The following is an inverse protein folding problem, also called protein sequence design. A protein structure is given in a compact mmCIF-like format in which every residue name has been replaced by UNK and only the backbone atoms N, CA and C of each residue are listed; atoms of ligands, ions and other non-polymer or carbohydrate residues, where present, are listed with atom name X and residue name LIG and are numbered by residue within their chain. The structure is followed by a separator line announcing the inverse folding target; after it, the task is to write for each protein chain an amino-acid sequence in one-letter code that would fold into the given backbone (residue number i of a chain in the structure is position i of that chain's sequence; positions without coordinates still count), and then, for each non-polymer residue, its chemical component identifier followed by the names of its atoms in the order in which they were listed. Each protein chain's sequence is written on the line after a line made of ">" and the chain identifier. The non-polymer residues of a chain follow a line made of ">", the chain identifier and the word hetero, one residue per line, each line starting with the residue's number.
data_IF_550104920898
#
_entry.id   IF_550104920898
#
_cell.length_a   1.000
_cell.length_b   1.000
_cell.length_c   1.000
_cell.angle_alpha   90.00
_cell.angle_beta   90.00
_cell.angle_gamma   90.00
#
_symmetry.space_group_name_H-M   'P 1'
#
loop_
_entity.id
_entity.type
_entity.pdbx_description
1 polymer ?
#
# COMPACT_ATOMS: atom_id res chain seq x y z
N UNK A 1 2.16 21.17 17.97
CA UNK A 1 3.46 20.70 17.75
C UNK A 1 3.04 20.09 16.11
N UNK A 2 3.74 20.08 15.66
CA UNK A 2 2.64 19.65 13.66
C UNK A 2 3.59 17.91 13.94
N UNK A 3 2.59 17.13 12.72
CA UNK A 3 3.44 15.64 12.62
C UNK A 3 4.40 15.72 12.10
N UNK A 4 5.24 16.37 11.48
CA UNK A 4 6.46 16.30 10.94
C UNK A 4 7.25 16.47 12.33
N UNK A 5 6.97 17.20 13.30
CA UNK A 5 7.92 17.28 14.17
C UNK A 5 7.93 15.94 14.95
N UNK A 6 6.69 15.26 15.00
CA UNK A 6 6.94 14.11 16.20
C UNK A 6 7.04 13.03 14.99
N UNK A 7 6.80 12.46 14.25
CA UNK A 7 6.88 11.44 13.02
C UNK A 7 8.46 12.13 12.03
N UNK A 8 9.25 10.84 12.00
CA UNK A 8 9.85 10.66 10.98
C UNK A 8 9.26 10.67 9.32
N UNK A 9 9.61 11.92 8.41
CA UNK A 9 8.72 11.88 6.65
C UNK A 9 9.99 12.05 5.94
N UNK A 10 9.63 11.80 4.80
CA UNK A 10 10.90 11.70 3.53
C UNK A 10 10.74 13.33 2.99
N UNK A 11 11.88 13.80 3.39
CA UNK A 11 12.10 15.68 3.32
C UNK A 11 12.33 15.97 2.01
N UNK A 12 12.16 17.25 1.85
CA UNK A 12 12.44 17.23 0.16
C UNK A 12 13.95 17.32 -0.15
N UNK A 13 15.12 17.91 0.92
CA UNK A 13 15.95 17.38 0.64
C UNK A 13 16.57 15.91 0.83
N UNK A 14 16.18 15.16 1.49
CA UNK A 14 16.05 13.75 0.64
C UNK A 14 16.10 13.24 -0.65
N UNK A 15 14.95 13.54 -1.29
CA UNK A 15 14.67 13.40 -2.44
C UNK A 15 16.13 13.87 -3.50
N UNK A 16 16.20 15.32 -3.01
CA UNK A 16 17.51 15.40 -3.91
C UNK A 16 18.54 15.19 -4.00
N UNK A 17 18.71 14.56 -2.55
CA UNK A 17 20.45 14.07 -2.25
C UNK A 17 19.91 12.66 -2.98
N UNK A 18 19.03 11.56 -3.09
CA UNK A 18 18.70 10.77 -3.69
C UNK A 18 18.71 10.96 -5.20
N UNK A 19 17.87 12.24 -5.74
CA UNK A 19 18.38 12.26 -7.08
C UNK A 19 19.74 12.48 -8.16
N UNK A 20 20.72 13.12 -6.68
CA UNK A 20 22.10 13.59 -6.84
C UNK A 20 23.23 12.41 -7.12
N UNK A 21 22.86 11.72 -5.79
CA UNK A 21 23.92 10.86 -5.48
C UNK A 21 23.64 9.28 -5.94
N UNK A 22 22.65 9.13 -6.04
CA UNK A 22 21.96 7.40 -6.36
C UNK A 22 22.96 7.07 -7.87
N UNK A 23 23.59 5.79 -7.48
CA UNK A 23 24.27 5.59 -8.72
C UNK A 23 23.23 4.73 -9.75
N UNK A 24 23.91 4.65 -10.90
CA UNK A 24 23.78 3.51 -12.00
C UNK A 24 22.99 2.40 -11.64
N UNK A 25 23.94 1.69 -10.75
CA UNK A 25 24.07 0.66 -10.47
C UNK A 25 22.51 0.29 -9.29
N UNK A 26 22.46 1.28 -8.29
CA UNK A 26 21.36 1.63 -7.79
C UNK A 26 19.88 1.39 -8.07
N UNK A 27 20.16 2.51 -9.47
CA UNK A 27 18.67 2.76 -9.96
C UNK A 27 18.21 1.39 -10.95
N UNK A 28 19.29 0.59 -11.73
CA UNK A 28 19.08 -0.44 -12.41
C UNK A 28 18.48 -1.92 -11.13
N UNK A 29 19.24 -1.97 -9.79
CA UNK A 29 18.39 -3.18 -8.81
C UNK A 29 16.96 -2.15 -8.64
N UNK A 30 17.10 -1.01 -8.54
CA UNK A 30 15.16 -0.60 -8.18
C UNK A 30 14.39 -0.55 -9.38
N UNK A 31 14.89 -0.74 -11.05
CA UNK A 31 14.09 -1.33 -12.19
C UNK A 31 14.20 -2.66 -11.98
N UNK A 32 14.87 -3.68 -11.56
CA UNK A 32 14.45 -4.90 -11.68
C UNK A 32 13.82 -5.37 -10.65
N UNK A 33 13.75 -4.35 -9.09
CA UNK A 33 12.35 -4.74 -7.82
C UNK A 33 10.99 -4.24 -8.01
N UNK A 34 11.01 -3.00 -8.90
CA UNK A 34 9.97 -2.33 -8.86
C UNK A 34 9.32 -2.33 -10.62
N UNK A 35 10.10 -2.91 -11.59
CA UNK A 35 10.07 -2.89 -13.03
C UNK A 35 8.86 -3.75 -12.99
N UNK A 36 8.29 -3.25 -14.30
CA UNK A 36 7.33 -3.96 -15.08
C UNK A 36 7.70 -4.70 -16.43
N UNK A 37 7.82 -6.21 -16.31
CA UNK A 37 8.73 -6.28 -17.84
C UNK A 37 7.57 -6.84 -18.88
N UNK A 38 5.96 -6.90 -18.43
CA UNK A 38 4.81 -7.00 -19.37
C UNK A 38 3.56 -6.94 -19.07
N UNK A 39 2.86 -6.10 -19.78
CA UNK A 39 1.38 -5.98 -19.41
C UNK A 39 0.47 -6.90 -19.99
N UNK A 40 -0.36 -7.55 -19.78
CA UNK A 40 -1.56 -8.81 -19.80
C UNK A 40 -2.73 -8.09 -19.77
N UNK A 41 -3.14 -7.89 -20.94
CA UNK A 41 -5.10 -7.54 -21.16
C UNK A 41 -5.02 -5.91 -21.07
N UNK A 42 -4.38 -5.32 -21.48
CA UNK A 42 -4.41 -3.65 -20.71
C UNK A 42 -5.56 -3.28 -21.25
N UNK A 43 -5.54 -2.37 -20.42
CA UNK A 43 -7.58 -1.76 -20.34
C UNK A 43 -7.19 -0.39 -20.72
N UNK A 44 -6.42 -0.16 -21.91
CA UNK A 44 -6.63 1.38 -21.98
C UNK A 44 -7.59 2.64 -22.14
N UNK A 45 -7.61 3.52 -21.44
CA UNK A 45 -8.60 4.91 -21.72
C UNK A 45 -9.53 4.37 -20.44
N UNK A 46 -9.62 3.53 -19.25
CA UNK A 46 -10.09 3.98 -18.05
C UNK A 46 -9.64 4.78 -17.54
N UNK A 47 -10.56 5.97 -16.55
CA UNK A 47 -9.92 7.01 -15.44
C UNK A 47 -9.74 6.37 -13.89
N UNK A 48 -10.20 5.43 -13.77
CA UNK A 48 -10.21 5.14 -12.55
C UNK A 48 -9.29 3.68 -12.39
N UNK A 49 -8.56 3.47 -11.92
CA UNK A 49 -7.72 2.13 -11.72
C UNK A 49 -7.81 1.63 -9.98
N UNK A 50 -8.61 0.43 -10.32
CA UNK A 50 -8.02 -0.30 -8.64
C UNK A 50 -7.15 -1.24 -8.60
N UNK A 51 -6.08 -0.99 -7.80
CA UNK A 51 -4.53 -1.78 -7.70
C UNK A 51 -4.28 -2.48 -6.97
N UNK A 52 -3.99 -3.29 -7.17
CA UNK A 52 -3.71 -4.76 -5.87
C UNK A 52 -2.30 -5.22 -6.22
N UNK A 53 -1.30 -6.26 -5.61
CA UNK A 53 -0.38 -6.94 -5.70
C UNK A 53 -0.65 -8.87 -5.38
N UNK A 54 -0.37 -9.30 -6.12
CA UNK A 54 0.04 -10.73 -5.88
C UNK A 54 1.58 -11.16 -5.60
N UNK A 55 1.66 -11.47 -4.73
CA UNK A 55 3.23 -12.22 -4.15
C UNK A 55 2.61 -13.25 -2.98
N UNK A 56 3.61 -14.48 -3.14
CA UNK A 56 3.79 -15.24 -1.70
C UNK A 56 5.07 -15.71 -1.13
N UNK A 57 5.09 -15.17 0.10
CA UNK A 57 6.43 -15.21 0.90
C UNK A 57 5.98 -15.75 2.33
N UNK A 58 7.37 -15.46 3.08
CA UNK A 58 7.75 -14.89 4.14
C UNK A 58 7.94 -13.46 4.62
N UNK A 59 7.40 -13.46 6.46
CA UNK A 59 7.17 -12.38 7.03
C UNK A 59 8.24 -11.31 6.55
N UNK A 60 9.33 -12.10 7.27
CA UNK A 60 10.98 -11.36 7.82
C UNK A 60 11.92 -12.18 6.91
N UNK A 61 13.21 -11.76 6.53
CA UNK A 61 14.07 -11.93 6.00
C UNK A 61 15.03 -12.65 6.57
N UNK A 62 15.05 -12.86 7.96
CA UNK A 62 15.78 -13.90 8.18
C UNK A 62 14.73 -15.17 7.90
N UNK A 63 14.26 -15.75 7.79
CA UNK A 63 13.01 -16.79 7.22
C UNK A 63 13.51 -16.90 5.93
N UNK A 64 14.10 -19.01 5.83
CA UNK A 64 14.22 -19.08 4.63
C UNK A 64 12.96 -18.81 3.24
N UNK A 65 13.39 -18.38 1.99
CA UNK A 65 12.63 -18.48 1.26
C UNK A 65 11.55 -19.52 1.04
N UNK A 66 10.37 -19.40 0.49
CA UNK A 66 9.86 -20.15 0.21
C UNK A 66 9.76 -20.90 -1.11
N UNK A 67 9.03 -22.50 -1.13
CA UNK A 67 9.54 -22.84 -2.25
C UNK A 67 8.79 -22.41 -3.30
N UNK A 68 9.44 -22.48 -4.34
CA UNK A 68 9.15 -22.24 -6.42
C UNK A 68 7.48 -22.54 -6.09
N UNK A 69 6.46 -20.88 -6.38
CA UNK A 69 5.25 -21.20 -6.51
C UNK A 69 4.28 -22.24 -7.28
N UNK A 70 3.32 -23.13 -7.30
CA UNK A 70 2.69 -23.51 -8.34
C UNK A 70 1.27 -23.63 -8.01
N UNK A 71 0.64 -24.10 -9.00
CA UNK A 71 -0.99 -23.38 -8.57
C UNK A 71 -1.35 -25.19 -7.32
N UNK A 72 -0.65 -26.13 -7.48
CA UNK A 72 -0.75 -27.12 -6.83
C UNK A 72 -0.38 -26.42 -5.45
N UNK A 73 0.99 -26.02 -5.15
CA UNK A 73 1.23 -25.43 -3.87
C UNK A 73 0.49 -24.33 -3.51
N UNK A 74 0.11 -23.53 -4.07
CA UNK A 74 -1.17 -22.61 -3.49
C UNK A 74 -2.52 -22.84 -2.97
N UNK A 75 -3.01 -24.13 -3.91
CA UNK A 75 -3.93 -24.72 -3.39
C UNK A 75 -4.03 -25.42 -2.23
N UNK A 76 -2.66 -26.56 -2.30
CA UNK A 76 -2.57 -27.31 -0.95
C UNK A 76 -1.49 -26.55 0.18
N UNK A 77 -1.67 -25.44 0.42
CA UNK A 77 -0.44 -24.42 1.21
C UNK A 77 -0.87 -24.96 2.52
N UNK A 78 -2.42 -25.32 2.24
CA UNK A 78 -2.64 -25.93 4.24
C UNK A 78 -2.07 -26.78 4.42
N UNK A 79 -2.61 -27.94 3.77
CA UNK A 79 -2.04 -29.26 3.75
C UNK A 79 -0.48 -29.38 4.01
N UNK A 80 0.07 -28.72 3.32
CA UNK A 80 1.37 -28.62 2.89
C UNK A 80 2.16 -27.66 4.36
N UNK A 81 1.76 -27.33 5.16
CA UNK A 81 2.52 -26.33 6.39
C UNK A 81 3.29 -25.24 5.54
N UNK A 82 2.87 -24.38 4.47
CA UNK A 82 3.00 -23.63 3.46
C UNK A 82 2.96 -22.52 3.41
N UNK A 83 1.22 -22.02 4.50
CA UNK A 83 0.97 -21.03 5.25
C UNK A 83 1.55 -20.20 6.27
N UNK A 84 1.65 -19.24 6.46
CA UNK A 84 2.62 -18.36 7.19
C UNK A 84 1.45 -17.62 7.92
N UNK A 85 1.29 -16.54 6.92
CA UNK A 85 0.23 -15.21 7.85
C UNK A 85 -1.20 -15.75 7.39
N UNK A 86 -1.22 -15.54 6.14
CA UNK A 86 -2.89 -16.02 5.54
C UNK A 86 -2.39 -17.33 4.03
N UNK A 87 -3.66 -17.46 3.48
CA UNK A 87 -3.66 -18.96 3.05
C UNK A 87 -3.38 -18.08 1.89
N UNK A 88 -2.56 -18.82 1.06
CA UNK A 88 -2.08 -17.66 -0.37
C UNK A 88 -3.29 -17.94 -1.08
N UNK A 89 -4.19 -18.88 -1.95
CA UNK A 89 -5.05 -19.23 -2.02
C UNK A 89 -5.93 -18.70 -1.65
N UNK A 90 -6.83 -19.11 -0.43
CA UNK A 90 -8.00 -18.36 0.01
C UNK A 90 -7.94 -17.11 0.03
N UNK A 91 -6.96 -16.51 0.35
CA UNK A 91 -6.57 -15.06 1.14
C UNK A 91 -6.21 -14.09 -0.11
N UNK A 92 -5.25 -14.52 -1.16
CA UNK A 92 -5.17 -13.51 -2.03
C UNK A 92 -5.60 -14.09 -3.28
N UNK A 93 -5.79 -15.40 -4.16
CA UNK A 93 -6.11 -15.63 -5.61
C UNK A 93 -7.48 -15.99 -5.86
N UNK A 94 -8.09 -16.38 -4.74
CA UNK A 94 -9.32 -16.89 -4.64
C UNK A 94 -10.28 -16.21 -4.91
N UNK A 95 -10.30 -15.01 -4.25
CA UNK A 95 -11.06 -14.05 -4.01
C UNK A 95 -11.43 -12.80 -5.29
N UNK A 96 -9.99 -12.89 -6.52
CA UNK A 96 -9.77 -12.15 -7.53
C UNK A 96 -11.00 -13.35 -8.15
N UNK A 97 -10.65 -14.25 -8.16
CA UNK A 97 -11.44 -15.25 -9.39
C UNK A 97 -12.73 -15.06 -9.44
N UNK A 98 -13.04 -15.27 -7.88
CA UNK A 98 -14.59 -15.67 -7.51
C UNK A 98 -15.37 -14.31 -8.04
N UNK A 99 -14.94 -12.71 -7.47
CA UNK A 99 -15.75 -11.62 -7.54
C UNK A 99 -15.09 -10.53 -8.69
N UNK A 100 -14.05 -11.19 -9.54
CA UNK A 100 -13.63 -10.60 -10.54
C UNK A 100 -14.01 -9.99 -11.57
N UNK A 101 -14.48 -11.22 -12.23
CA UNK A 101 -15.48 -11.18 -13.43
C UNK A 101 -17.03 -10.64 -13.27
N UNK A 102 -17.44 -10.65 -12.23
CA UNK A 102 -18.71 -9.91 -11.87
C UNK A 102 -18.75 -8.41 -11.90
N UNK A 103 -17.24 -7.92 -11.06
CA UNK A 103 -16.97 -6.41 -11.14
C UNK A 103 -16.81 -5.95 -12.30
N UNK A 104 -15.54 -6.54 -13.11
CA UNK A 104 -15.42 -6.49 -14.07
C UNK A 104 -16.37 -5.91 -15.46
N UNK A 105 -17.48 -6.68 -15.14
CA UNK A 105 -18.83 -6.96 -16.00
C UNK A 105 -19.42 -5.24 -15.59
N UNK A 106 -19.80 -5.38 -14.38
CA UNK A 106 -20.61 -3.95 -13.88
C UNK A 106 -19.89 -2.66 -13.64
N UNK A 107 -18.23 -2.86 -13.66
CA UNK A 107 -17.71 -1.29 -13.85
C UNK A 107 -16.49 -1.48 -14.92
N UNK A 108 -16.98 -1.38 -16.34
CA UNK A 108 -16.43 -1.34 -17.51
C UNK A 108 -15.31 -0.50 -17.53
N UNK A 109 -15.92 0.64 -16.91
CA UNK A 109 -14.88 2.04 -17.08
C UNK A 109 -13.71 2.06 -16.19
N UNK A 110 -13.52 0.99 -14.72
CA UNK A 110 -12.90 0.23 -14.12
C UNK A 110 -11.44 -0.43 -14.43
N UNK A 111 -10.54 0.44 -14.45
CA UNK A 111 -9.31 -1.02 -15.17
C UNK A 111 -9.04 -1.74 -12.83
N UNK A 112 -8.81 -2.97 -13.12
CA UNK A 112 -8.93 -3.59 -12.18
C UNK A 112 -7.08 -4.18 -12.69
N UNK A 113 -6.49 -3.72 -12.08
CA UNK A 113 -4.82 -3.79 -11.81
C UNK A 113 -4.37 -4.51 -10.86
N UNK A 114 -3.60 -6.01 -11.58
CA UNK A 114 -2.96 -7.10 -10.08
C UNK A 114 -1.16 -6.73 -10.74
N UNK A 115 -0.76 -6.13 -9.61
CA UNK A 115 0.89 -6.28 -9.91
C UNK A 115 1.36 -7.46 -9.44
N UNK A 116 1.82 -8.42 -10.21
CA UNK A 116 1.68 -9.51 -10.45
C UNK A 116 3.57 -10.39 -10.23
N UNK A 117 3.85 -11.01 -9.13
CA UNK A 117 5.00 -11.04 -8.81
C UNK A 117 5.85 -12.40 -10.12
N UNK A 118 6.98 -12.24 -10.45
CA UNK A 118 7.52 -13.23 -11.73
C UNK A 118 7.18 -14.48 -11.47
N UNK A 119 7.87 -15.00 -10.06
CA UNK A 119 7.56 -16.77 -10.12
C UNK A 119 5.79 -16.80 -9.81
N UNK A 120 4.86 -16.04 -10.19
CA UNK A 120 3.13 -16.37 -10.34
C UNK A 120 3.01 -15.99 -11.52
N UNK A 121 3.85 -16.51 -13.04
CA UNK A 121 3.33 -16.23 -14.28
C UNK A 121 2.15 -17.47 -14.47
N UNK A 122 1.93 -18.41 -13.82
CA UNK A 122 1.07 -19.43 -14.03
C UNK A 122 -0.17 -18.74 -13.66
N UNK A 123 -0.79 -18.26 -13.29
CA UNK A 123 -1.73 -16.89 -12.43
C UNK A 123 -2.04 -15.93 -13.85
N UNK A 124 -1.33 -15.23 -14.63
CA UNK A 124 -1.41 -14.91 -16.01
C UNK A 124 -2.97 -15.03 -16.51
N UNK A 125 -2.95 -16.23 -17.46
CA UNK A 125 -4.04 -16.57 -18.17
C UNK A 125 -5.16 -16.59 -16.94
N UNK A 126 -5.66 -17.25 -15.94
CA UNK A 126 -7.06 -17.18 -14.99
C UNK A 126 -7.23 -15.72 -14.56
N UNK A 127 -6.09 -14.66 -14.13
CA UNK A 127 -6.72 -13.63 -14.03
C UNK A 127 -6.71 -12.67 -15.49
N UNK A 128 -6.28 -12.87 -16.52
CA UNK A 128 -6.96 -12.39 -17.91
C UNK A 128 -8.42 -12.70 -17.78
N UNK A 129 -8.69 -14.11 -18.18
CA UNK A 129 -9.53 -14.39 -17.96
C UNK A 129 -10.63 -14.23 -17.23
N UNK A 130 -10.67 -13.38 -16.36
CA UNK A 130 -11.36 -12.87 -15.08
C UNK A 130 -11.79 -11.63 -15.55
N UNK A 131 -10.96 -10.85 -16.30
CA UNK A 131 -11.12 -9.04 -16.66
C UNK A 131 -9.83 -8.40 -16.21
N UNK A 132 -8.51 -9.17 -15.79
CA UNK A 132 -7.78 -8.07 -14.62
C UNK A 132 -6.35 -7.84 -15.61
N UNK A 133 -6.54 -6.36 -15.61
CA UNK A 133 -4.91 -5.80 -16.39
C UNK A 133 -3.78 -6.79 -15.14
N UNK A 134 -3.01 -7.18 -15.91
CA UNK A 134 -1.78 -8.30 -15.17
C UNK A 134 -0.66 -7.35 -15.68
N UNK A 135 -0.01 -6.26 -14.29
CA UNK A 135 1.65 -6.00 -14.85
C UNK A 135 2.34 -7.01 -14.16
N UNK A 136 3.03 -7.88 -15.11
CA UNK A 136 4.01 -8.48 -14.51
C UNK A 136 5.25 -8.37 -14.31
N UNK A 137 5.68 -8.43 -12.85
CA UNK A 137 6.61 -7.85 -12.53
C UNK A 137 7.95 -8.42 -12.77
N UNK A 138 9.24 -7.76 -12.86
CA UNK A 138 10.69 -8.31 -13.13
C UNK A 138 11.27 -9.08 -12.08
N UNK A 139 10.77 -8.69 -10.47
CA UNK A 139 10.93 -9.58 -9.31
C UNK A 139 10.23 -10.64 -9.21
N UNK A 140 10.50 -11.49 -8.57
CA UNK A 140 9.67 -12.53 -7.79
C UNK A 140 9.36 -12.35 -5.93
N UNK A 141 8.36 -13.37 -5.70
CA UNK A 141 8.19 -13.54 -4.61
C UNK A 141 9.05 -13.60 -3.40
N UNK A 142 10.35 -13.29 -3.78
CA UNK A 142 11.14 -13.01 -2.97
C UNK A 142 11.55 -12.84 -1.28
N UNK A 143 11.06 -11.35 -0.90
CA UNK A 143 10.91 -10.11 0.21
C UNK A 143 9.81 -10.15 0.53
N UNK A 144 9.04 -9.71 1.84
CA UNK A 144 8.01 -8.95 1.84
C UNK A 144 7.65 -7.35 1.20
N UNK A 145 8.67 -7.03 1.46
CA UNK A 145 9.07 -5.85 0.31
C UNK A 145 10.07 -6.20 -0.49
N UNK A 146 10.16 -5.84 -2.11
CA UNK A 146 8.94 -4.61 -2.56
C UNK A 146 7.36 -5.43 -2.73
N UNK A 147 7.29 -6.44 -2.66
CA UNK A 147 6.02 -7.00 -3.45
C UNK A 147 4.49 -5.95 -2.59
N UNK A 148 4.78 -5.72 -1.42
CA UNK A 148 3.80 -4.82 -1.00
C UNK A 148 3.65 -2.88 -1.40
N UNK A 149 4.74 -3.17 -1.60
CA UNK A 149 4.87 -1.71 -2.58
C UNK A 149 3.78 -1.32 -3.93
N UNK A 150 4.18 -2.78 -4.35
CA UNK A 150 4.05 -2.79 -6.31
C UNK A 150 2.26 -1.90 -6.51
N UNK A 151 1.69 -1.91 -5.26
CA UNK A 151 -0.10 -1.67 -5.22
C UNK A 151 0.47 -0.41 -5.91
N UNK A 152 0.90 0.63 -5.09
CA UNK A 152 0.98 1.79 -5.13
C UNK A 152 2.01 2.58 -6.53
N UNK A 153 2.59 2.10 -7.25
CA UNK A 153 2.98 1.81 -8.90
C UNK A 153 1.85 2.88 -9.73
N UNK A 154 0.46 2.43 -9.15
CA UNK A 154 -0.56 3.10 -10.29
C UNK A 154 -0.91 4.39 -9.72
N UNK A 155 -0.19 4.80 -8.48
CA UNK A 155 -0.26 6.32 -7.93
C UNK A 155 0.06 7.59 -8.67
N UNK A 156 1.51 6.95 -9.81
CA UNK A 156 1.96 7.52 -10.65
C UNK A 156 1.08 8.01 -12.10
N UNK A 157 0.10 7.43 -12.32
CA UNK A 157 -1.06 7.63 -13.42
C UNK A 157 -2.00 8.89 -13.57
N UNK A 158 -0.96 9.73 -14.37
CA UNK A 158 -1.53 11.17 -13.68
C UNK A 158 -2.69 11.03 -14.79
N UNK A 159 -4.05 11.82 -13.72
CA UNK A 159 -5.26 12.46 -14.36
C UNK A 159 -6.01 11.30 -14.56
N UNK A 160 -5.67 9.88 -13.37
CA UNK A 160 -6.76 9.10 -12.97
C UNK A 160 -6.90 9.10 -11.49
N UNK A 161 -8.06 8.66 -11.54
CA UNK A 161 -8.42 7.89 -9.89
C UNK A 161 -7.61 6.68 -9.34
N UNK A 162 -7.29 5.98 -8.21
CA UNK A 162 -6.38 4.98 -7.78
C UNK A 162 -7.40 4.67 -6.21
N UNK A 163 -7.96 3.59 -6.22
CA UNK A 163 -8.19 2.91 -5.34
C UNK A 163 -7.17 1.85 -4.94
N UNK A 164 -6.24 2.10 -3.75
CA UNK A 164 -5.48 0.83 -3.65
C UNK A 164 -6.34 0.18 -2.26
N UNK A 165 -6.29 -1.33 -2.84
CA UNK A 165 -6.80 -2.49 -2.40
C UNK A 165 -6.01 -3.84 -1.66
N UNK A 166 -5.57 -4.61 -1.06
CA UNK A 166 -5.66 -5.68 -0.66
C UNK A 166 -6.76 -6.91 -1.32
N UNK A 167 -6.11 -7.69 -1.81
CA UNK A 167 -6.81 -8.79 -2.56
C UNK A 167 -7.79 -9.18 -1.63
N UNK A 168 -7.95 -9.37 -0.59
CA UNK A 168 -9.13 -10.12 -0.20
C UNK A 168 -9.99 -9.29 0.41
N UNK A 169 -10.02 -7.73 0.02
CA UNK A 169 -10.76 -6.91 0.16
C UNK A 169 -11.70 -6.71 -0.91
N UNK A 170 -11.36 -7.62 -2.28
CA UNK A 170 -11.92 -7.33 -3.64
C UNK A 170 -13.61 -7.35 -3.91
N UNK A 171 -14.10 -8.29 -2.61
CA UNK A 171 -15.54 -7.98 -2.39
C UNK A 171 -16.21 -7.00 -1.86
N UNK A 172 -15.41 -6.23 -1.63
CA UNK A 172 -15.94 -4.42 -1.08
C UNK A 172 -15.28 -3.76 -1.98
N UNK A 173 -15.03 -4.32 -3.47
CA UNK A 173 -14.18 -2.92 -4.02
C UNK A 173 -15.59 -1.64 -4.16
N UNK A 174 -16.94 -1.94 -4.48
CA UNK A 174 -17.67 -0.80 -4.81
C UNK A 174 -17.85 0.10 -3.62
N UNK A 175 -17.80 -0.49 -2.40
CA UNK A 175 -17.89 0.87 -1.58
C UNK A 175 -16.14 1.12 -1.21
N UNK A 176 -15.08 0.90 -2.18
CA UNK A 176 -13.82 1.53 -1.81
C UNK A 176 -14.24 2.55 -3.35
N UNK A 177 -15.15 2.05 -4.75
CA UNK A 177 -14.94 2.99 -5.57
C UNK A 177 -15.78 3.81 -5.26
N UNK A 178 -16.85 3.90 -4.39
CA UNK A 178 -17.71 4.97 -4.01
C UNK A 178 -16.87 6.03 -3.71
N UNK A 179 -16.15 5.31 -2.21
CA UNK A 179 -15.19 6.50 -1.39
C UNK A 179 -14.37 7.14 -2.23
N UNK A 180 -13.59 7.01 -3.27
CA UNK A 180 -12.75 7.04 -4.20
C UNK A 180 -13.82 8.14 -5.24
N UNK A 181 -14.56 7.79 -5.39
CA UNK A 181 -15.38 9.02 -6.21
C UNK A 181 -16.03 10.31 -5.12
N UNK A 182 -16.75 9.91 -3.91
CA UNK A 182 -16.91 10.91 -2.82
C UNK A 182 -15.78 11.72 -2.70
N UNK A 183 -14.65 11.54 -2.41
CA UNK A 183 -13.16 11.89 -2.38
C UNK A 183 -12.86 12.71 -3.49
N UNK A 184 -13.16 12.69 -4.65
CA UNK A 184 -13.05 13.59 -6.34
C UNK A 184 -13.88 14.26 -6.29
N UNK A 185 -15.38 13.90 -5.80
CA UNK A 185 -16.38 14.97 -6.11
C UNK A 185 -15.96 16.02 -4.75
N UNK A 186 -15.26 15.86 -3.66
CA UNK A 186 -15.15 16.77 -2.64
C UNK A 186 -13.52 17.64 -2.74
N UNK A 187 -13.59 17.31 -4.07
CA UNK A 187 -12.30 17.91 -4.70
C UNK A 187 -10.30 17.79 -3.91
N UNK A 188 -10.94 16.71 -3.77
CA UNK A 188 -9.96 16.22 -2.31
C UNK A 188 -8.88 15.35 -3.15
N UNK A 189 -7.65 15.29 -2.46
CA UNK A 189 -6.65 14.10 -3.32
C UNK A 189 -6.33 12.47 -2.46
N UNK A 190 -7.02 12.29 -1.41
CA UNK A 190 -6.65 11.39 -0.94
C UNK A 190 -7.72 11.09 0.22
N UNK A 191 -8.35 9.79 -0.03
CA UNK A 191 -8.78 9.23 1.34
C UNK A 191 -8.45 8.18 1.81
N UNK A 192 -8.73 7.57 3.16
CA UNK A 192 -8.13 7.06 4.09
C UNK A 192 -9.36 6.33 5.07
N UNK A 193 -8.82 5.06 5.41
CA UNK A 193 -8.66 4.91 7.07
C UNK A 193 -7.60 4.95 7.96
N UNK A 194 -7.47 5.21 8.84
CA UNK A 194 -6.39 5.43 9.91
C UNK A 194 -6.01 4.04 10.58
N UNK A 195 -5.00 3.59 10.84
CA UNK A 195 -5.19 2.56 11.38
C UNK A 195 -5.14 2.78 13.20
N UNK A 196 -6.28 2.62 13.77
CA UNK A 196 -6.53 3.02 15.13
C UNK A 196 -6.51 1.54 16.16
N UNK A 197 -5.69 0.76 15.82
CA UNK A 197 -5.64 -0.41 16.98
C UNK A 197 -4.39 -0.15 17.66
N UNK A 198 -4.26 0.43 18.70
CA UNK A 198 -2.84 0.87 19.22
C UNK A 198 -3.00 0.16 20.31
N UNK A 199 -1.86 -0.80 20.72
CA UNK A 199 -0.97 -1.18 21.84
C UNK A 199 -0.84 0.35 22.71
N UNK A 200 -0.36 0.12 23.71
CA UNK A 200 0.28 1.00 25.07
C UNK A 200 1.60 1.59 24.03
N UNK A 201 1.90 2.63 23.70
CA UNK A 201 2.64 3.42 23.03
C UNK A 201 4.06 3.40 23.43
N UNK A 202 4.33 2.60 24.32
CA UNK A 202 5.64 2.62 25.38
C UNK A 202 6.73 2.23 24.70
N UNK A 203 6.43 1.00 23.60
CA UNK A 203 7.53 0.17 23.34
C UNK A 203 7.97 0.65 21.77
N UNK A 204 6.87 1.06 20.79
CA UNK A 204 7.32 1.25 19.85
C UNK A 204 5.69 1.81 19.13
N UNK A 205 5.81 2.99 18.50
CA UNK A 205 4.54 3.22 17.34
C UNK A 205 4.14 2.50 16.46
N UNK A 206 3.57 2.21 16.58
CA UNK A 206 2.31 1.11 15.19
C UNK A 206 1.41 1.80 14.94
N UNK A 207 0.64 2.64 14.77
CA UNK A 207 -0.02 3.98 13.93
C UNK A 207 -0.10 3.92 12.44
N UNK A 208 -0.74 3.71 12.05
CA UNK A 208 -0.60 3.84 10.62
C UNK A 208 -1.96 4.81 9.89
N UNK A 209 -1.03 6.31 9.56
CA UNK A 209 -2.43 7.30 8.76
C UNK A 209 -2.63 7.09 7.67
N UNK A 210 -2.33 5.48 6.83
CA UNK A 210 -2.93 5.10 5.41
C UNK A 210 -3.03 3.64 6.16
N UNK A 211 -4.07 2.88 5.56
CA UNK A 211 -4.02 1.57 5.84
C UNK A 211 -3.50 0.93 4.02
N UNK A 212 -2.40 0.67 3.93
CA UNK A 212 -1.98 0.26 2.36
C UNK A 212 -2.99 -0.66 1.67
N UNK A 213 -3.72 -1.48 1.72
CA UNK A 213 -4.88 -2.09 1.53
C UNK A 213 -6.27 -1.10 1.06
N UNK A 214 -6.03 -0.35 1.84
CA UNK A 214 -7.60 -0.05 2.25
C UNK A 214 -7.44 2.00 1.88
N UNK A 215 -7.33 2.45 0.89
CA UNK A 215 -7.05 3.67 1.03
C UNK A 215 -7.21 4.10 -0.80
N UNK A 216 -7.16 5.84 -1.00
CA UNK A 216 -7.48 5.91 -3.00
C UNK A 216 -6.98 7.36 -2.61
N UNK A 217 -6.48 8.16 -4.21
CA UNK A 217 -5.72 9.23 -4.24
C UNK A 217 -6.04 9.34 -5.48
N UNK A 218 -6.08 10.56 -5.86
CA UNK A 218 -5.44 11.14 -7.03
C UNK A 218 -4.33 10.57 -7.89
N UNK A 219 -4.18 10.34 -8.95
CA UNK A 219 -2.79 9.61 -9.28
C UNK A 219 -2.24 11.02 -9.99
N UNK A 220 -1.05 10.80 -10.07
CA UNK A 220 0.15 11.96 -10.60
C UNK A 220 1.20 12.23 -9.70
N UNK A 221 1.26 11.49 -8.36
CA UNK A 221 1.94 11.34 -7.60
C UNK A 221 3.58 11.16 -8.54
N UNK A 222 4.97 11.52 -7.66
CA UNK A 222 6.19 11.04 -7.89
C UNK A 222 6.35 9.66 -6.98
N UNK A 223 5.89 8.40 -7.10
CA UNK A 223 5.21 7.41 -6.29
C UNK A 223 6.87 6.47 -6.17
N UNK A 224 6.94 6.21 -7.37
CA UNK A 224 8.08 5.60 -7.42
C UNK A 224 9.55 5.94 -6.72
N UNK A 225 9.82 7.55 -7.62
CA UNK A 225 10.83 8.43 -7.02
C UNK A 225 11.16 8.28 -5.32
N UNK A 226 9.49 8.46 -4.55
CA UNK A 226 9.35 8.19 -3.12
C UNK A 226 9.52 6.70 -2.71
N UNK A 227 9.30 5.90 -3.24
CA UNK A 227 9.80 4.31 -2.60
C UNK A 227 11.28 4.85 -2.37
N UNK A 228 11.34 5.09 -4.18
CA UNK A 228 13.11 4.37 -4.54
C UNK A 228 14.19 5.13 -3.44
N UNK A 229 13.74 6.54 -3.33
CA UNK A 229 14.75 7.17 -2.28
C UNK A 229 14.27 6.55 -0.63
N UNK A 230 13.25 6.58 -0.01
CA UNK A 230 12.82 6.30 1.35
C UNK A 230 13.75 4.79 0.95
N UNK A 231 13.67 3.88 0.35
CA UNK A 231 14.56 2.34 0.39
C UNK A 231 16.19 2.71 0.60
N UNK A 232 16.19 3.69 -0.29
CA UNK A 232 17.71 4.27 -0.67
C UNK A 232 18.78 4.84 0.65
N UNK A 233 17.45 5.78 1.35
CA UNK A 233 18.05 6.45 2.65
C UNK A 233 18.05 5.30 3.74
N UNK A 234 16.63 4.42 3.88
CA UNK A 234 16.76 3.47 5.18
C UNK A 234 17.87 2.40 4.92
N UNK A 235 18.92 2.22 3.58
CA UNK A 235 19.78 1.16 3.59
C UNK A 235 20.88 2.18 4.13
N UNK A 236 21.07 3.11 3.70
CA UNK A 236 22.23 4.06 4.29
C UNK A 236 22.31 4.44 5.56
N UNK A 237 20.97 4.01 6.74
CA UNK A 237 20.79 4.67 7.84
C UNK A 237 20.56 5.89 8.07
N UNK A 238 20.56 6.76 6.80
CA UNK A 238 20.01 8.06 7.36
C UNK A 238 18.42 8.38 7.19
N UNK A 239 17.46 7.35 7.07
CA UNK A 239 16.18 7.41 7.42
C UNK A 239 16.08 7.34 8.76
N UNK A 240 15.34 8.27 9.74
CA UNK A 240 14.99 8.68 11.12
C UNK A 240 14.50 7.41 11.29
N UNK A 241 14.61 6.93 12.17
CA UNK A 241 13.93 5.63 13.02
C UNK A 241 12.90 5.88 14.20
N UNK A 242 13.28 7.27 14.69
CA UNK A 242 12.17 7.31 16.36
C UNK A 242 11.44 8.41 16.12
N UNK A 243 10.04 7.84 16.57
CA UNK A 243 9.03 9.37 17.00
C UNK A 243 9.19 10.23 18.23
N UNK A 244 9.27 11.55 18.32
CA UNK A 244 9.23 12.53 19.34
C UNK A 244 7.84 12.80 19.61
N UNK A 245 7.28 11.55 20.37
CA UNK A 245 6.08 11.78 21.15
C UNK A 245 6.07 12.60 22.70
N UNK A 246 5.42 13.49 22.30
CA UNK A 246 5.76 14.77 23.57
C UNK A 246 5.12 13.97 24.89
N UNK A 247 6.15 13.92 25.94
CA UNK A 247 5.54 13.79 26.99
C UNK A 247 6.60 12.14 27.45
N UNK A 248 7.03 11.95 26.32
CA UNK A 248 7.52 10.79 26.23
C UNK A 248 9.06 10.62 25.43
N UNK A 249 9.81 9.70 25.71
CA UNK A 249 11.31 9.34 25.12
C UNK A 249 10.78 9.16 23.56
N UNK A 250 12.36 9.12 23.12
CA UNK A 250 12.14 9.04 21.59
C UNK A 250 11.72 7.30 21.19
N UNK A 251 10.77 7.41 20.36
CA UNK A 251 9.74 6.06 20.51
C UNK A 251 10.84 5.04 19.17
N UNK A 252 10.57 4.09 18.96
CA UNK A 252 11.22 3.70 17.39
C UNK A 252 10.01 3.37 17.21
N UNK A 253 9.45 3.51 15.50
CA UNK A 253 8.72 3.16 14.69
C UNK A 253 8.81 1.44 14.39
N UNK A 254 7.54 0.95 14.41
CA UNK A 254 7.52 -0.28 14.39
C UNK A 254 7.61 -0.60 12.97
N UNK A 255 8.28 -2.05 12.95
CA UNK A 255 8.53 -2.97 11.10
C UNK A 255 9.32 -1.81 10.35
N UNK A 256 10.80 -1.19 10.55
CA UNK A 256 10.89 -0.25 10.18
C UNK A 256 12.56 -0.78 9.40
N UNK A 257 12.44 -2.24 9.40
CA UNK A 257 13.51 -2.84 8.32
C UNK A 257 13.57 -3.40 7.35
N UNK A 258 13.83 -2.98 6.39
CA UNK A 258 14.12 -3.27 4.87
C UNK A 258 14.48 -4.72 4.80
N UNK A 259 13.84 -5.83 4.30
CA UNK A 259 13.02 -5.82 3.54
C UNK A 259 11.72 -6.57 3.93
N UNK A 260 11.65 -6.42 5.19
CA UNK A 260 10.52 -6.95 6.07
C UNK A 260 8.92 -6.41 6.09
N UNK A 261 8.06 -7.34 6.41
CA UNK A 261 6.65 -7.17 6.37
C UNK A 261 6.92 -5.77 7.59
N UNK A 262 5.47 -5.29 7.12
CA UNK A 262 5.50 -3.43 7.65
C UNK A 262 6.63 -2.55 7.49
N UNK A 263 7.36 -2.92 6.82
CA UNK A 263 8.30 -1.57 5.99
C UNK A 263 7.72 -0.71 4.89
N UNK A 264 6.67 -1.04 4.45
CA UNK A 264 5.37 -0.45 3.61
C UNK A 264 4.95 0.27 4.47
N UNK A 265 4.82 -0.08 5.70
CA UNK A 265 3.78 0.63 7.05
C UNK A 265 4.27 1.84 7.28
N UNK A 266 5.36 1.73 7.17
CA UNK A 266 6.41 2.98 7.97
C UNK A 266 6.80 3.85 6.69
N UNK A 267 6.68 3.36 5.22
CA UNK A 267 6.85 4.05 4.30
C UNK A 267 5.99 5.27 4.26
N UNK A 268 4.36 4.47 4.45
CA UNK A 268 3.26 5.35 4.04
C UNK A 268 3.09 6.39 5.26
N UNK A 269 4.00 6.15 6.66
CA UNK A 269 4.08 6.80 7.71
C UNK A 269 4.66 8.17 7.10
N UNK A 270 5.61 7.84 6.84
CA UNK A 270 7.08 8.81 5.99
C UNK A 270 6.46 9.83 4.84
N UNK A 271 5.36 9.00 3.79
CA UNK A 271 4.97 10.09 2.66
C UNK A 271 3.91 10.66 3.14
N UNK A 272 3.05 10.38 4.12
CA UNK A 272 1.46 10.90 4.38
C UNK A 272 1.87 12.07 4.23
N UNK A 273 2.62 12.96 4.93
CA UNK A 273 2.75 14.67 4.82
C UNK A 273 2.28 14.93 3.51
N UNK A 274 3.05 14.15 2.31
CA UNK A 274 2.78 14.82 1.00
C UNK A 274 1.77 14.29 0.77
N UNK A 275 1.11 13.30 0.77
CA UNK A 275 0.13 12.87 0.23
C UNK A 275 -0.96 13.53 1.04
N UNK A 276 -1.06 14.02 2.15
CA UNK A 276 -2.10 14.78 2.30
C UNK A 276 -1.85 16.53 2.72
N UNK A 277 -1.21 17.02 2.03
CA UNK A 277 -1.28 18.27 1.58
C UNK A 277 -2.55 18.70 0.80
N UNK A 278 -2.77 18.12 -0.11
CA UNK A 278 -3.33 18.57 -0.76
C UNK A 278 -5.36 17.93 -0.73
N UNK A 279 -5.38 17.86 0.90
CA UNK A 279 -6.64 17.55 1.69
C UNK A 279 -7.35 16.43 1.39
N UNK A 280 -7.94 15.72 2.40
CA UNK A 280 -7.75 14.06 2.81
C UNK A 280 -9.49 13.96 3.19
N UNK A 281 -10.01 12.71 2.44
CA UNK A 281 -11.55 12.37 3.26
C UNK A 281 -11.28 10.91 4.14
N UNK A 282 -10.92 11.69 5.70
CA UNK A 282 -10.45 10.58 6.95
C UNK A 282 -11.99 9.79 7.22
N UNK A 283 -12.07 8.43 6.81
CA UNK A 283 -13.32 7.69 7.50
C UNK A 283 -12.70 7.21 8.89
N UNK A 284 -12.77 7.36 9.85
CA UNK A 284 -13.30 7.15 11.13
C UNK A 284 -14.36 5.84 11.64
N UNK A 285 -13.88 4.93 12.13
CA UNK A 285 -14.93 4.08 12.63
C UNK A 285 -14.99 4.49 14.36
N UNK A 286 -16.39 4.16 14.49
CA UNK A 286 -16.95 4.86 15.78
C UNK A 286 -15.93 3.95 17.36
N UNK A 287 -15.74 2.99 17.32
CA UNK A 287 -15.13 2.19 17.70
C UNK A 287 -13.28 2.29 18.09
N UNK A 288 -12.91 3.62 17.13
CA UNK A 288 -11.37 4.23 17.24
C UNK A 288 -10.73 4.37 18.28
N UNK A 289 -9.99 3.80 18.90
CA UNK A 289 -8.80 3.89 20.16
C UNK A 289 -7.83 4.32 19.72
N UNK A 290 -7.34 5.20 19.24
CA UNK A 290 -5.54 5.63 19.30
C UNK A 290 -5.39 6.98 20.03
N UNK A 291 -4.51 6.93 20.97
CA UNK A 291 -4.43 8.03 21.37
C UNK A 291 -3.12 9.27 20.31
N UNK A 292 -2.93 8.71 19.06
CA UNK A 292 -2.50 9.41 18.26
C UNK A 292 -3.31 9.98 17.06
N UNK A 293 -4.36 9.42 16.95
CA UNK A 293 -5.49 10.07 16.11
C UNK A 293 -5.98 11.66 16.19
N UNK A 294 -5.97 12.14 17.61
CA UNK A 294 -6.17 13.03 17.66
C UNK A 294 -5.20 13.85 16.78
N UNK A 295 -4.22 14.01 17.24
CA UNK A 295 -2.63 14.87 16.43
C UNK A 295 -3.47 14.46 15.36
N UNK A 296 -3.21 13.44 14.45
CA UNK A 296 -3.36 12.99 12.95
C UNK A 296 -4.75 14.13 12.34
N UNK A 297 -5.71 14.12 13.05
CA UNK A 297 -7.16 14.40 12.75
C UNK A 297 -6.60 15.98 12.49
N UNK A 298 -5.83 16.89 13.50
CA UNK A 298 -5.45 18.27 13.62
C UNK A 298 -4.66 18.30 12.77
N UNK A 299 -3.30 17.85 12.33
CA UNK A 299 -2.57 17.87 11.54
C UNK A 299 -3.24 18.14 9.81
N UNK A 300 -4.21 17.10 9.25
CA UNK A 300 -5.15 17.17 8.24
C UNK A 300 -5.97 18.30 7.58
N UNK A 301 -6.30 18.58 8.93
CA UNK A 301 -7.29 20.01 9.22
C UNK A 301 -6.52 21.21 9.29
N UNK A 302 -4.71 21.58 9.47
CA UNK A 302 -4.49 22.54 9.66
C UNK A 302 -3.63 22.17 8.31
N UNK A 303 -3.02 21.32 8.18
CA UNK A 303 -2.35 21.29 6.43
C UNK A 303 -3.24 21.37 5.19
N UNK A 304 -4.68 21.40 5.49
CA UNK A 304 -5.43 21.69 4.63
C UNK A 304 -6.79 21.60 4.99
N UNK A 305 -7.20 22.95 4.99
CA UNK A 305 -8.65 23.74 5.90
C UNK A 305 -9.95 22.71 4.95
N UNK A 306 -9.51 22.32 3.66
CA UNK A 306 -10.58 21.29 3.18
C UNK A 306 -10.75 20.04 3.69
N UNK A 307 -9.92 19.53 4.07
CA UNK A 307 -9.98 18.15 4.79
C UNK A 307 -11.33 17.77 5.34
N UNK A 308 -11.82 16.55 5.53
CA UNK A 308 -12.51 16.35 6.00
C UNK A 308 -12.76 15.05 6.62
N UNK A 309 -13.72 14.73 7.44
CA UNK A 309 -14.13 13.48 8.36
C UNK A 309 -15.32 12.78 8.37
N UNK A 310 -15.31 11.41 8.04
CA UNK A 310 -16.62 10.99 8.54
C UNK A 310 -16.50 10.11 9.28
N UNK A 311 -17.11 9.95 10.39
CA UNK A 311 -17.87 8.98 11.36
C UNK A 311 -18.45 7.88 10.83
N UNK A 312 -18.26 6.44 11.19
CA UNK A 312 -19.29 5.65 10.46
C UNK A 312 -19.67 4.56 11.67
N UNK A 313 -20.75 3.80 11.59
CA UNK A 313 -20.75 2.70 12.89
C UNK A 313 -19.95 1.86 12.64
N UNK A 314 -18.99 1.34 13.71
CA UNK A 314 -18.27 -0.06 13.18
C UNK A 314 -19.37 -1.04 13.57
N UNK A 315 -19.51 -2.02 12.45
CA UNK A 315 -21.01 -2.78 12.43
C UNK A 315 -20.66 -3.88 11.29
N UNK A 316 -19.94 -5.01 11.30
CA UNK A 316 -20.21 -6.10 10.77
C UNK A 316 -19.37 -6.53 9.49
N UNK A 317 -18.33 -5.46 9.01
CA UNK A 317 -17.47 -6.16 7.80
C UNK A 317 -16.35 -5.16 7.52
N UNK A 318 -15.51 -4.65 8.31
CA UNK A 318 -14.25 -4.20 8.10
C UNK A 318 -13.21 -4.23 9.18
N UNK A 319 -12.62 -5.52 9.21
CA UNK A 319 -11.22 -5.85 9.67
C UNK A 319 -11.06 -6.98 8.72
#
# INVERSE_FOLDING_TARGET
>A
MSWTQIFPYLTDDQLEEYEQEVTTGERAEFEEMLGVSKVYNRQRGRRHIVTMTLFWKNVNADQPDLVTPTWQRLTQARRWGLVRRFDPYESYVEPLLLHGPALTRKHPEVCFRVYLAADLDFLIAPLTEAGFEVQHMKSSSQRYCPGGFWRFLALAERGKLITVMDTDRIRFAEEELARTHAMHESELSLWRVPGYYNAPIRENVAYRPLLGGHMGARGGVAIRQWMEAFIWHNRRGTMPKLVELPGCRPVPVKANQWPNYGFDEWWQLAIYPRLAARGVLTFVPTDARSQILPLDIEFTTWINSKSEMVYFQAGGACC
#
